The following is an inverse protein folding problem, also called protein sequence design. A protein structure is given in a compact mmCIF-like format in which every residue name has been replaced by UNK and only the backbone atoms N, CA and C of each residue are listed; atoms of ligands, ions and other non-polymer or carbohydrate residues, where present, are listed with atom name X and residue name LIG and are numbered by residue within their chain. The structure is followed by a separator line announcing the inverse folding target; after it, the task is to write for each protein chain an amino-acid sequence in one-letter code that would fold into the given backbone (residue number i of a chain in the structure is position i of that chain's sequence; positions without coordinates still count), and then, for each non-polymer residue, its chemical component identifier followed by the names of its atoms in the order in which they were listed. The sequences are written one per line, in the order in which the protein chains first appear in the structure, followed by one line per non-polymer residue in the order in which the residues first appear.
data_IF_144746846757
#
_entry.id   IF_144746846757
#
_cell.length_a   1.000
_cell.length_b   1.000
_cell.length_c   1.000
_cell.angle_alpha   90.00
_cell.angle_beta   90.00
_cell.angle_gamma   90.00
#
_symmetry.space_group_name_H-M   'P 1'
#
loop_
_entity.id
_entity.type
_entity.pdbx_description
1 polymer ?
#
# COMPACT_ATOMS: atom_id res chain seq x y z
N UNK A 1 32.24 62.03 23.76
CA UNK A 1 32.43 60.69 24.40
C UNK A 1 30.80 60.21 24.47
N UNK A 2 30.53 59.25 22.99
CA UNK A 2 31.02 57.70 22.67
C UNK A 2 31.27 58.02 20.99
N UNK A 3 32.23 56.97 21.35
CA UNK A 3 32.78 56.56 19.82
C UNK A 3 31.84 55.17 19.52
N UNK A 4 31.33 55.37 18.07
CA UNK A 4 30.13 54.42 17.50
C UNK A 4 31.65 53.62 15.91
N UNK A 5 31.96 52.49 16.67
CA UNK A 5 33.04 51.70 15.87
C UNK A 5 32.53 51.74 14.77
N UNK A 6 32.86 52.07 13.57
CA UNK A 6 32.77 51.00 12.42
C UNK A 6 32.18 49.57 12.15
N UNK A 7 32.17 49.41 10.80
CA UNK A 7 32.56 48.29 10.54
C UNK A 7 32.01 47.05 10.78
N UNK A 8 31.66 45.67 9.88
CA UNK A 8 31.43 45.61 8.18
C UNK A 8 31.31 43.84 7.60
N UNK A 9 30.11 43.71 6.81
CA UNK A 9 29.65 44.42 5.08
C UNK A 9 28.67 43.89 4.93
N UNK A 10 28.44 44.46 3.37
CA UNK A 10 27.18 43.77 3.41
C UNK A 10 27.10 42.74 2.36
N UNK A 11 26.08 42.35 1.47
CA UNK A 11 26.43 41.27 0.45
C UNK A 11 25.85 39.87 1.43
N UNK A 12 24.72 39.17 0.62
CA UNK A 12 24.60 37.85 0.84
C UNK A 12 23.45 37.61 1.64
N UNK A 13 22.46 38.36 1.77
CA UNK A 13 21.32 37.13 1.97
C UNK A 13 20.08 37.39 0.79
N UNK A 14 20.43 37.34 -0.88
CA UNK A 14 20.00 37.13 -2.23
C UNK A 14 19.34 36.29 -1.63
N UNK A 15 17.82 35.51 -2.15
CA UNK A 15 16.48 34.77 -3.02
C UNK A 15 17.43 33.72 -3.43
N UNK A 16 16.60 32.86 -2.47
CA UNK A 16 17.06 31.15 -2.62
C UNK A 16 15.70 30.61 -2.57
N UNK A 17 15.05 30.51 -3.85
CA UNK A 17 13.82 29.84 -4.06
C UNK A 17 13.95 28.48 -3.68
N UNK A 18 13.23 27.94 -2.65
CA UNK A 18 13.25 26.07 -2.70
C UNK A 18 11.87 26.09 -1.97
N UNK A 19 10.94 25.05 -1.76
CA UNK A 19 10.24 24.59 -2.83
C UNK A 19 8.84 24.44 -2.10
N UNK A 20 7.86 24.67 -2.25
CA UNK A 20 6.42 24.61 -2.29
C UNK A 20 6.66 23.20 -2.88
N UNK A 21 7.23 22.05 -2.01
CA UNK A 21 6.76 20.89 -1.65
C UNK A 21 5.68 20.34 -1.63
N UNK A 22 4.56 19.84 -2.79
CA UNK A 22 3.79 19.15 -2.49
C UNK A 22 3.56 18.14 -1.42
N UNK A 23 3.29 18.15 -0.32
CA UNK A 23 3.42 17.18 0.61
C UNK A 23 2.13 15.92 0.26
N UNK A 24 2.92 15.07 -1.07
CA UNK A 24 2.03 13.75 -1.38
C UNK A 24 1.51 13.39 -0.56
N UNK A 25 -0.22 13.40 -0.50
CA UNK A 25 -0.85 12.42 0.44
C UNK A 25 -0.66 10.99 0.09
N UNK A 26 0.14 10.50 0.82
CA UNK A 26 0.34 9.38 0.70
C UNK A 26 -1.47 8.68 1.49
N UNK A 27 -2.24 8.54 0.41
CA UNK A 27 -3.43 7.78 0.82
C UNK A 27 -3.10 6.40 1.95
N UNK A 28 -3.79 7.05 3.13
CA UNK A 28 -3.80 6.54 4.20
C UNK A 28 -4.82 5.19 3.92
N UNK A 29 -4.61 4.32 3.34
CA UNK A 29 -5.50 3.33 3.52
C UNK A 29 -6.33 3.24 4.79
N UNK A 30 -7.82 3.77 5.41
CA UNK A 30 -8.04 4.01 6.39
C UNK A 30 -8.36 2.25 6.33
N UNK A 31 -8.04 1.60 7.58
CA UNK A 31 -8.39 0.17 7.53
C UNK A 31 -9.43 0.65 8.38
N UNK A 32 -10.24 -0.67 7.69
CA UNK A 32 -12.28 -0.51 8.39
C UNK A 32 -12.02 -0.44 10.04
N UNK A 33 -12.58 0.95 10.28
CA UNK A 33 -12.65 0.88 11.74
C UNK A 33 -13.52 0.03 13.01
N UNK A 34 -13.95 -0.96 12.00
CA UNK A 34 -14.79 -2.10 12.70
C UNK A 34 -13.41 -3.18 13.12
N UNK A 35 -11.89 -2.95 12.46
CA UNK A 35 -11.35 -4.19 13.13
C UNK A 35 -11.20 -4.95 12.23
N UNK A 36 -12.38 -5.75 11.34
CA UNK A 36 -12.67 -6.79 10.58
C UNK A 36 -11.98 -6.72 9.39
N UNK A 37 -11.13 -7.71 8.83
CA UNK A 37 -10.69 -8.10 7.75
C UNK A 37 -11.80 -8.44 6.69
N UNK A 38 -11.86 -8.04 6.01
CA UNK A 38 -12.80 -7.89 4.29
C UNK A 38 -11.88 -8.60 3.20
N UNK A 39 -12.04 -9.23 2.24
CA UNK A 39 -11.60 -9.73 1.05
C UNK A 39 -12.61 -9.73 0.15
N UNK A 40 -12.30 -9.44 -1.11
CA UNK A 40 -12.96 -9.22 -1.81
C UNK A 40 -12.84 -10.48 -3.00
N UNK A 41 -14.02 -11.26 -3.15
CA UNK A 41 -13.91 -12.50 -4.25
C UNK A 41 -14.02 -12.22 -5.43
N UNK A 42 -13.33 -12.39 -6.45
CA UNK A 42 -14.12 -12.49 -7.92
C UNK A 42 -14.91 -13.28 -8.59
N UNK A 43 -16.15 -13.10 -9.21
CA UNK A 43 -16.83 -13.88 -10.05
C UNK A 43 -15.57 -14.70 -11.36
N UNK A 44 -16.18 -15.67 -11.54
CA UNK A 44 -15.01 -16.05 -12.85
C UNK A 44 -16.05 -15.97 -13.86
N UNK A 45 -15.90 -15.44 -14.83
CA UNK A 45 -16.89 -15.42 -16.19
C UNK A 45 -17.51 -16.51 -16.78
N UNK A 46 -18.20 -16.58 -17.19
CA UNK A 46 -19.40 -17.56 -17.79
C UNK A 46 -19.05 -18.22 -19.00
N UNK A 47 -17.94 -17.95 -19.63
CA UNK A 47 -17.14 -18.85 -20.63
C UNK A 47 -15.57 -18.83 -19.83
N UNK A 48 -15.40 -18.53 -18.86
CA UNK A 48 -13.60 -19.00 -18.20
C UNK A 48 -13.91 -20.18 -17.80
N UNK A 49 -12.55 -20.62 -17.79
CA UNK A 49 -12.53 -22.13 -16.94
C UNK A 49 -11.25 -22.24 -16.21
N UNK A 50 -10.74 -22.48 -14.85
CA UNK A 50 -10.18 -22.79 -14.00
C UNK A 50 -9.39 -24.02 -14.61
N UNK A 51 -8.16 -24.20 -14.68
CA UNK A 51 -7.97 -25.62 -14.42
C UNK A 51 -6.98 -26.17 -13.08
N UNK A 52 -7.18 -26.92 -12.11
CA UNK A 52 -6.64 -27.07 -10.72
C UNK A 52 -5.54 -27.83 -10.74
N UNK A 53 -4.46 -27.38 -11.48
CA UNK A 53 -2.71 -28.16 -11.44
C UNK A 53 -2.13 -27.14 -10.34
N UNK A 54 -2.43 -26.07 -10.28
CA UNK A 54 -1.37 -25.55 -8.69
C UNK A 54 -1.15 -24.15 -9.66
N UNK A 55 -0.94 -23.83 -10.81
CA UNK A 55 -0.44 -23.23 -11.92
C UNK A 55 -1.49 -22.01 -11.65
N UNK A 56 -1.28 -20.48 -11.42
CA UNK A 56 -2.07 -19.44 -10.99
C UNK A 56 -1.71 -18.27 -12.63
N UNK A 57 -2.00 -19.06 -13.65
CA UNK A 57 -2.01 -18.38 -14.82
C UNK A 57 -3.11 -17.79 -15.62
N UNK A 58 -4.38 -17.98 -15.29
CA UNK A 58 -5.48 -17.94 -15.68
C UNK A 58 -5.73 -16.58 -15.52
N UNK A 59 -6.35 -15.69 -16.62
CA UNK A 59 -6.75 -14.21 -16.39
C UNK A 59 -7.33 -14.01 -15.26
N UNK A 60 -8.57 -14.32 -14.70
CA UNK A 60 -9.09 -14.40 -13.74
C UNK A 60 -7.94 -13.86 -12.15
N UNK A 61 -6.77 -14.80 -11.78
CA UNK A 61 -6.07 -14.61 -11.02
C UNK A 61 -5.53 -13.10 -11.62
N UNK A 62 -4.92 -12.63 -11.81
CA UNK A 62 -4.97 -11.46 -12.57
C UNK A 62 -5.67 -10.17 -12.32
N UNK A 63 -6.70 -10.57 -11.94
CA UNK A 63 -7.58 -9.30 -12.00
C UNK A 63 -7.97 -9.44 -10.52
N UNK A 64 -8.12 -10.17 -9.80
CA UNK A 64 -8.22 -10.77 -8.14
C UNK A 64 -6.97 -10.09 -7.70
N UNK A 65 -7.58 -8.69 -6.69
CA UNK A 65 -7.06 -8.19 -6.19
C UNK A 65 -6.61 -9.25 -4.70
N UNK A 66 -4.92 -9.52 -4.61
CA UNK A 66 -4.32 -9.85 -3.01
C UNK A 66 -4.32 -9.41 -1.89
N UNK A 67 -5.57 -10.39 -1.22
CA UNK A 67 -5.03 -10.35 0.33
C UNK A 67 -3.19 -10.50 1.05
N UNK A 68 -3.01 -9.74 0.97
CA UNK A 68 -1.62 -9.76 2.00
C UNK A 68 -1.67 -8.92 3.33
N UNK A 69 -0.09 -9.02 3.58
CA UNK A 69 0.02 -8.32 5.19
C UNK A 69 -0.60 -9.44 6.03
N UNK A 70 -0.62 -10.67 5.93
CA UNK A 70 -0.61 -11.57 7.11
C UNK A 70 -0.16 -11.23 8.47
N UNK A 71 -1.19 -11.59 9.50
CA UNK A 71 0.07 -11.58 10.57
C UNK A 71 0.17 -13.30 11.03
N UNK A 72 1.09 -13.58 12.01
CA UNK A 72 1.09 -15.10 12.71
C UNK A 72 0.77 -15.45 13.75
N UNK A 73 -0.06 -16.11 13.54
CA UNK A 73 -0.31 -16.62 15.18
C UNK A 73 1.01 -17.49 15.83
N UNK A 74 1.63 -17.88 15.46
CA UNK A 74 2.85 -18.88 16.00
C UNK A 74 3.91 -18.32 15.14
N UNK A 75 5.27 -18.71 15.40
CA UNK A 75 5.52 -18.91 16.71
C UNK A 75 5.52 -17.36 17.49
N UNK A 76 5.64 -16.38 16.88
CA UNK A 76 5.40 -15.05 17.53
C UNK A 76 4.32 -14.24 17.58
N UNK A 77 3.05 -14.48 18.01
CA UNK A 77 1.21 -14.25 18.03
C UNK A 77 1.79 -12.49 17.30
N UNK A 78 0.62 -12.07 16.60
CA UNK A 78 0.35 -10.92 16.11
C UNK A 78 1.39 -10.04 15.21
N UNK A 79 2.34 -10.62 15.28
CA UNK A 79 3.91 -9.92 14.32
C UNK A 79 3.65 -10.30 12.52
N UNK A 80 3.49 -9.18 12.44
CA UNK A 80 3.73 -9.22 10.66
C UNK A 80 4.38 -10.82 10.22
N UNK A 81 3.68 -11.86 9.28
CA UNK A 81 4.18 -13.12 8.87
C UNK A 81 5.63 -13.08 8.35
N UNK A 82 6.37 -13.78 8.18
CA UNK A 82 7.72 -14.23 8.00
C UNK A 82 7.64 -14.58 6.63
N UNK A 83 6.67 -15.16 6.02
CA UNK A 83 6.68 -15.71 4.56
C UNK A 83 5.61 -14.21 4.09
N UNK A 84 6.14 -14.40 2.72
CA UNK A 84 5.21 -13.29 1.88
C UNK A 84 4.03 -14.40 1.30
N UNK A 85 2.80 -13.66 1.76
CA UNK A 85 1.60 -14.63 1.25
C UNK A 85 0.55 -13.56 0.89
N UNK A 86 0.11 -13.88 -0.08
CA UNK A 86 -0.65 -13.44 -1.35
C UNK A 86 -1.81 -14.47 -1.17
N UNK A 87 -3.05 -14.25 -0.84
CA UNK A 87 -4.28 -15.12 -0.79
C UNK A 87 -5.36 -14.08 -2.16
N UNK A 88 -5.93 -14.99 -2.88
CA UNK A 88 -6.66 -14.29 -4.10
C UNK A 88 -8.32 -15.85 -3.68
N UNK A 89 -9.31 -14.94 -4.10
CA UNK A 89 -10.48 -16.17 -4.00
C UNK A 89 -11.19 -15.45 -5.33
N UNK A 90 -11.81 -16.65 -5.91
CA UNK A 90 -12.41 -16.55 -7.33
C UNK A 90 -13.64 -17.55 -7.32
N UNK A 91 -14.79 -17.22 -7.60
CA UNK A 91 -15.84 -17.81 -6.99
C UNK A 91 -16.29 -18.39 -8.47
N UNK A 92 -17.33 -19.51 -8.85
CA UNK A 92 -18.67 -19.61 -9.62
C UNK A 92 -19.74 -19.85 -9.07
N UNK A 93 -20.48 -19.87 -9.71
CA UNK A 93 -22.03 -19.66 -9.85
C UNK A 93 -22.35 -21.18 -9.86
N UNK A 94 -22.60 -22.22 -9.26
CA UNK A 94 -22.51 -23.54 -9.60
C UNK A 94 -23.86 -23.83 -9.69
N UNK A 95 -25.04 -23.83 -11.01
CA UNK A 95 -26.35 -24.39 -11.11
C UNK A 95 -26.29 -26.06 -11.00
N UNK A 96 -27.75 -26.22 -10.39
CA UNK A 96 -27.66 -27.82 -9.88
C UNK A 96 -28.49 -28.24 -11.04
#
# INVERSE_FOLDING_TARGET
MLSVRLFRHPLLWGVFCCALTPTSAVAQEAGDPSGLRTLTAVRLGSDEHLVLDGVLDEPVWHRATPAAGFVQREPATGMPATEATDVRVVYEVRRV
#
